data_IF_170874271084
#
_entry.id   IF_170874271084
#
_cell.length_a   1.000
_cell.length_b   1.000
_cell.length_c   1.000
_cell.angle_alpha   90.00
_cell.angle_beta   90.00
_cell.angle_gamma   90.00
#
_symmetry.space_group_name_H-M   'P 1'
#
loop_
_entity.id
_entity.type
_entity.pdbx_description
1 polymer ?
#
# COMPACT_ATOMS: atom_id res chain seq x y z
N UNK A 1 -3.23 -9.58 -9.05
CA UNK A 1 -4.72 -8.36 -9.02
C UNK A 1 -3.82 -7.46 -10.35
N UNK A 2 -4.30 -6.61 -10.12
CA UNK A 2 -4.53 -5.54 -10.90
C UNK A 2 -3.21 -4.18 -10.10
N UNK A 3 -2.40 -3.94 -10.47
CA UNK A 3 -1.62 -3.15 -9.57
C UNK A 3 -2.54 -1.77 -9.60
N UNK A 4 -2.17 -0.91 -8.63
CA UNK A 4 -3.08 0.18 -8.30
C UNK A 4 -2.37 1.17 -8.08
N UNK A 5 -1.14 1.15 -7.03
CA UNK A 5 0.28 1.87 -6.60
C UNK A 5 1.17 2.56 -7.97
N UNK A 6 1.05 3.47 -7.42
CA UNK A 6 2.53 4.45 -8.24
C UNK A 6 3.54 4.74 -6.80
N UNK A 7 4.63 4.22 -7.44
CA UNK A 7 5.82 4.14 -6.31
C UNK A 7 6.48 5.75 -6.06
N UNK A 8 6.68 6.61 -5.15
CA UNK A 8 7.15 7.58 -4.97
C UNK A 8 8.75 7.92 -4.51
N UNK A 9 8.62 7.02 -3.33
CA UNK A 9 10.14 7.22 -2.82
C UNK A 9 10.42 5.52 -1.83
N UNK A 10 11.62 5.82 -1.67
CA UNK A 10 12.59 4.59 -0.72
C UNK A 10 12.98 5.49 0.56
N UNK A 11 13.24 4.99 1.57
CA UNK A 11 13.78 5.49 2.81
C UNK A 11 13.95 4.51 3.21
N UNK A 12 15.39 4.75 4.34
CA UNK A 12 15.81 3.75 5.97
C UNK A 12 15.01 4.31 7.19
N UNK A 13 14.38 3.31 7.55
CA UNK A 13 13.75 3.96 9.30
C UNK A 13 14.67 2.18 10.37
N UNK A 14 15.23 2.91 10.26
CA UNK A 14 16.18 2.45 11.57
C UNK A 14 16.89 0.79 10.72
N UNK A 15 16.53 0.05 10.73
CA UNK A 15 17.27 -1.20 10.43
C UNK A 15 15.82 -2.22 9.36
N UNK A 16 15.25 -1.00 9.05
CA UNK A 16 13.39 -1.59 7.84
C UNK A 16 14.34 -0.57 6.95
N UNK A 17 13.92 -1.08 5.07
CA UNK A 17 13.41 -0.50 4.20
C UNK A 17 11.95 -0.33 4.69
N UNK A 18 11.76 1.30 4.13
CA UNK A 18 10.77 2.09 3.86
C UNK A 18 10.13 2.17 2.81
N UNK A 19 9.06 2.22 1.98
CA UNK A 19 9.17 2.42 0.79
C UNK A 19 7.76 3.42 1.04
N UNK A 20 7.07 4.30 0.02
CA UNK A 20 6.02 5.18 0.01
C UNK A 20 5.28 5.46 -1.27
N UNK A 21 4.18 5.70 -1.54
CA UNK A 21 3.51 5.66 -2.54
C UNK A 21 2.10 7.06 -2.51
N UNK A 22 1.02 6.51 -3.70
CA UNK A 22 0.15 6.63 -3.93
C UNK A 22 -0.68 5.39 -4.44
N UNK A 23 -1.84 5.83 -4.32
CA UNK A 23 -2.65 4.69 -5.22
C UNK A 23 -3.77 5.76 -5.44
N UNK A 24 -4.82 5.42 -6.86
CA UNK A 24 -5.86 5.45 -7.34
C UNK A 24 -6.70 4.58 -8.07
N UNK A 25 -7.93 4.29 -7.13
CA UNK A 25 -8.79 3.47 -7.25
C UNK A 25 -9.69 3.17 -8.65
N UNK A 26 -9.97 4.58 -8.99
CA UNK A 26 -10.82 4.72 -10.04
C UNK A 26 -12.27 4.12 -9.77
N UNK A 27 -12.24 3.00 -10.79
CA UNK A 27 -13.90 2.27 -9.84
C UNK A 27 -13.88 1.01 -9.49
N UNK A 28 -12.39 0.43 -9.38
CA UNK A 28 -12.04 -0.69 -8.75
C UNK A 28 -12.64 -1.10 -7.17
N UNK A 29 -12.10 -1.84 -6.69
CA UNK A 29 -12.93 -2.12 -5.02
C UNK A 29 -11.79 -3.05 -4.43
N UNK A 30 -10.98 -3.12 -5.13
CA UNK A 30 -9.62 -4.27 -4.78
C UNK A 30 -8.65 -3.90 -5.93
N UNK A 31 -7.46 -3.87 -5.18
CA UNK A 31 -6.11 -4.05 -5.93
C UNK A 31 -4.41 -4.59 -4.87
N UNK A 32 -3.64 -4.49 -5.81
CA UNK A 32 -2.33 -4.86 -5.40
C UNK A 32 -1.64 -3.21 -5.31
N UNK A 33 -0.98 -3.17 -3.83
CA UNK A 33 0.34 -1.98 -4.20
C UNK A 33 1.35 -2.88 -4.09
N UNK A 34 2.37 -2.45 -5.39
CA UNK A 34 3.27 -3.12 -5.43
C UNK A 34 4.45 -2.17 -4.56
N UNK A 35 4.97 -2.31 -3.15
CA UNK A 35 5.76 -1.84 -2.12
C UNK A 35 7.22 -2.02 -2.68
N UNK A 36 7.49 -2.74 -3.82
CA UNK A 36 9.12 -2.46 -4.05
C UNK A 36 10.19 -3.14 -3.08
N UNK A 37 9.40 -3.99 -1.74
CA UNK A 37 9.75 -4.68 -0.99
C UNK A 37 10.30 -6.36 -1.38
N UNK A 38 11.22 -6.97 -0.53
CA UNK A 38 11.69 -8.27 -0.52
C UNK A 38 10.32 -8.57 0.20
N UNK A 39 10.02 -8.47 1.38
CA UNK A 39 9.14 -8.82 2.54
C UNK A 39 8.58 -7.55 2.68
N UNK A 40 6.83 -7.74 3.15
CA UNK A 40 6.37 -6.39 3.80
C UNK A 40 6.06 -6.98 4.84
N UNK A 41 6.18 -6.25 5.92
CA UNK A 41 5.61 -6.99 7.46
C UNK A 41 4.51 -6.08 7.75
N UNK A 42 4.64 -4.36 7.60
CA UNK A 42 4.08 -3.40 7.80
C UNK A 42 3.15 -3.25 6.55
N UNK A 43 1.89 -2.75 6.38
CA UNK A 43 1.65 -1.13 4.95
C UNK A 43 0.43 -0.42 6.07
N UNK A 44 0.78 0.84 6.06
CA UNK A 44 -0.17 1.53 6.30
C UNK A 44 -1.34 2.41 5.20
N UNK A 45 -2.28 2.49 4.39
CA UNK A 45 -3.05 3.14 4.53
C UNK A 45 -3.73 4.32 4.41
N UNK A 46 -3.73 5.22 3.87
CA UNK A 46 -4.54 6.87 4.25
C UNK A 46 -5.28 7.53 3.25
N UNK A 47 -6.64 7.29 3.14
CA UNK A 47 -7.16 8.32 1.81
C UNK A 47 -7.00 9.77 1.75
N UNK A 48 -7.04 10.00 0.80
CA UNK A 48 -6.90 11.66 0.52
C UNK A 48 -8.13 12.17 0.62
N UNK A 49 -9.57 11.89 0.90
CA UNK A 49 -10.80 12.52 0.83
C UNK A 49 -10.14 13.21 2.69
N UNK A 50 -11.29 14.65 2.13
CA UNK A 50 -11.51 15.76 2.80
C UNK A 50 -12.58 15.62 4.13
N UNK A 51 -13.38 14.12 4.26
CA UNK A 51 -14.62 13.99 4.39
C UNK A 51 -14.44 12.68 5.42
N UNK A 52 -14.92 12.51 6.75
CA UNK A 52 -14.35 11.72 7.67
C UNK A 52 -15.24 10.05 7.23
N UNK A 53 -14.43 9.19 7.22
CA UNK A 53 -14.31 8.02 6.29
C UNK A 53 -15.41 7.01 6.66
N UNK A 54 -16.83 7.65 5.53
CA UNK A 54 -17.40 6.12 5.30
C UNK A 54 -16.86 5.44 4.36
N UNK A 55 -15.98 5.15 4.20
CA UNK A 55 -14.89 5.05 2.92
C UNK A 55 -13.45 4.24 3.18
N UNK A 56 -13.59 2.81 3.82
CA UNK A 56 -12.52 1.98 4.63
C UNK A 56 -11.87 1.39 3.33
N UNK A 57 -10.25 1.39 3.91
CA UNK A 57 -9.13 0.94 3.42
C UNK A 57 -8.77 -0.16 4.03
N UNK A 58 -8.19 -1.10 3.10
CA UNK A 58 -8.26 -2.41 4.17
C UNK A 58 -7.15 -3.32 3.69
N UNK A 59 -6.04 -3.76 4.26
CA UNK A 59 -4.79 -5.02 3.82
C UNK A 59 -5.56 -6.31 3.86
N UNK A 60 -6.15 -7.01 2.62
CA UNK A 60 -6.39 -7.94 2.42
C UNK A 60 -5.25 -9.25 2.65
N UNK A 61 -4.19 -8.68 2.65
CA UNK A 61 -3.14 -10.08 2.74
C UNK A 61 -2.86 -10.03 4.21
N UNK A 62 -2.26 -11.55 4.52
CA UNK A 62 -1.67 -11.91 5.71
C UNK A 62 -0.91 -11.33 5.93
N UNK A 63 -0.21 -10.06 6.63
CA UNK A 63 1.50 -9.60 6.85
C UNK A 63 1.76 -10.36 8.55
N UNK A 64 3.36 -11.16 7.90
CA UNK A 64 3.83 -10.49 6.74
C UNK A 64 4.36 -11.53 5.55
N UNK A 65 4.16 -10.71 4.55
CA UNK A 65 4.35 -11.52 3.35
C UNK A 65 5.23 -11.56 2.71
N UNK A 66 5.80 -12.39 2.05
CA UNK A 66 6.82 -12.50 0.94
C UNK A 66 6.20 -12.36 -0.09
N UNK A 67 6.94 -11.13 -0.87
CA UNK A 67 6.76 -10.73 -2.70
C UNK A 67 6.56 -9.17 -2.11
N UNK A 68 6.57 -8.32 -2.99
CA UNK A 68 6.25 -6.78 -3.18
C UNK A 68 4.76 -6.64 -3.13
N UNK A 69 4.13 -7.23 -3.96
CA UNK A 69 2.35 -7.23 -4.67
C UNK A 69 1.96 -7.82 -2.89
N UNK A 70 1.15 -6.62 -2.36
CA UNK A 70 0.33 -6.82 -1.35
C UNK A 70 -1.48 -6.04 -1.72
N UNK A 71 -2.40 -7.28 -1.21
CA UNK A 71 -3.32 -6.73 -1.71
C UNK A 71 -4.36 -6.36 -1.05
N UNK A 72 -4.77 -5.21 -1.36
CA UNK A 72 -5.72 -4.61 -0.35
C UNK A 72 -7.55 -3.90 -0.98
N UNK A 73 -8.18 -3.88 -0.19
CA UNK A 73 -9.53 -3.78 -0.35
C UNK A 73 -10.07 -1.74 0.09
N UNK A 74 -10.24 -1.35 -1.40
CA UNK A 74 -10.05 0.04 -1.09
C UNK A 74 -11.82 0.49 -1.50
N UNK A 75 -12.28 1.59 -1.26
CA UNK A 75 -13.74 2.00 -1.45
C UNK A 75 -13.21 2.70 -3.34
N UNK A 76 -14.87 2.38 -3.66
CA UNK A 76 -14.17 2.86 -5.19
C UNK A 76 -14.53 4.47 -5.45
N UNK A 77 -13.29 4.93 -6.73
CA UNK A 77 -13.00 6.29 -6.78
C UNK A 77 -12.15 6.98 -5.11
N UNK A 78 -11.68 6.34 -4.27
CA UNK A 78 -10.40 6.72 -3.42
C UNK A 78 -9.66 6.87 -3.86
N UNK A 79 -8.50 7.75 -3.88
CA UNK A 79 -7.56 7.61 -3.93
C UNK A 79 -6.63 8.07 -2.30
N UNK A 80 -5.56 7.97 -2.16
CA UNK A 80 -4.89 7.55 -0.96
C UNK A 80 -3.22 7.45 -1.34
N UNK A 81 -2.60 7.61 -0.31
CA UNK A 81 -1.41 7.37 0.04
C UNK A 81 -0.98 6.16 0.96
N UNK A 82 -0.22 5.03 0.26
CA UNK A 82 0.57 4.47 1.40
C UNK A 82 2.11 4.46 2.08
N UNK A 83 1.99 3.45 2.80
CA UNK A 83 3.42 3.74 3.43
C UNK A 83 4.09 2.27 3.80
N UNK A 84 4.58 1.32 3.27
CA UNK A 84 4.93 0.07 3.92
C UNK A 84 6.33 -0.26 4.39
N UNK A 85 6.72 -1.10 5.38
CA UNK A 85 7.96 -1.34 5.86
C UNK A 85 8.06 -3.07 5.72
N UNK A 86 9.39 -2.98 5.82
CA UNK A 86 9.96 -4.14 5.77
C UNK A 86 11.18 -4.66 5.24
N UNK A 87 11.54 -5.65 4.80
CA UNK A 87 13.32 -5.97 4.15
C UNK A 87 12.87 -5.44 2.49
N UNK A 88 14.63 -5.22 2.45
CA UNK A 88 14.40 -4.51 1.03
C UNK A 88 15.28 -5.97 -0.28
N UNK A 89 15.28 -5.66 -1.07
CA UNK A 89 16.17 -6.81 -1.85
C UNK A 89 17.60 -6.18 -1.53
N UNK A 90 18.20 -6.92 -0.98
CA UNK A 90 20.03 -6.78 -1.55
C UNK A 90 20.43 -7.09 -2.59
#
# INVERSE_FOLDING_TARGET
MAEVSTFVGRDVWGSKCMTYGTWTAGAVTTGEIDTKLHRCEQLLLQPNNNTSPAEQCQVSSTLPIAGSAVGIVITSNVDGYWMALGDAFV
#
